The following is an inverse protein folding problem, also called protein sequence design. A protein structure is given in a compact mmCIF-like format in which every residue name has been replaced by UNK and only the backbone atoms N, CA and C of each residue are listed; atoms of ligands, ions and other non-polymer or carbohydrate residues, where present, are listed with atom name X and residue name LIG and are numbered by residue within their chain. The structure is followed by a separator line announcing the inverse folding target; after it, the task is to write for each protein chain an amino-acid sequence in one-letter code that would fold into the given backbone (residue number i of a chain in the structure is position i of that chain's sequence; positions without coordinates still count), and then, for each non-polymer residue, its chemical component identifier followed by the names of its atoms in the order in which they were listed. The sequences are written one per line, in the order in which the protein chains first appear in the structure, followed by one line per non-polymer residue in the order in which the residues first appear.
data_IF_684064840756
#
_entry.id   IF_684064840756
#
_cell.length_a   1.000
_cell.length_b   1.000
_cell.length_c   1.000
_cell.angle_alpha   90.00
_cell.angle_beta   90.00
_cell.angle_gamma   90.00
#
_symmetry.space_group_name_H-M   'P 1'
#
loop_
_entity.id
_entity.type
_entity.pdbx_description
1 polymer ?
#
# COMPACT_ATOMS: atom_id res chain seq x y z
N UNK A 1 -21.07 -27.09 -10.00
CA UNK A 1 -19.91 -25.41 -9.45
C UNK A 1 -18.99 -25.36 -9.80
N UNK A 2 -18.27 -24.90 -11.28
CA UNK A 2 -17.56 -24.38 -11.95
C UNK A 2 -16.09 -23.67 -10.38
N UNK A 3 -15.34 -24.35 -10.44
CA UNK A 3 -14.60 -23.65 -9.95
C UNK A 3 -14.01 -22.20 -10.67
N UNK A 4 -13.81 -21.08 -10.55
CA UNK A 4 -13.68 -20.06 -11.89
C UNK A 4 -11.94 -20.16 -11.26
N UNK A 5 -11.28 -20.44 -12.17
CA UNK A 5 -9.73 -20.86 -12.04
C UNK A 5 -8.99 -19.93 -12.08
N UNK A 6 -9.56 -18.32 -11.74
CA UNK A 6 -9.20 -17.12 -12.18
C UNK A 6 -9.70 -16.34 -10.43
N UNK A 7 -9.37 -16.92 -9.42
CA UNK A 7 -9.34 -16.12 -8.45
C UNK A 7 -7.76 -15.33 -8.05
N UNK A 8 -8.08 -14.33 -8.87
CA UNK A 8 -6.83 -13.23 -8.52
C UNK A 8 -7.18 -12.79 -7.09
N UNK A 9 -5.72 -12.43 -6.72
CA UNK A 9 -5.83 -12.01 -4.75
C UNK A 9 -6.07 -10.47 -5.47
N UNK A 10 -7.13 -9.92 -4.05
CA UNK A 10 -7.59 -8.67 -4.03
C UNK A 10 -7.02 -8.09 -2.95
N UNK A 11 -6.94 -6.44 -2.75
CA UNK A 11 -6.73 -5.58 -1.97
C UNK A 11 -7.71 -5.48 -0.85
N UNK A 12 -7.83 -5.70 0.33
CA UNK A 12 -8.89 -5.26 1.02
C UNK A 12 -8.96 -3.90 1.10
N UNK A 13 -10.06 -3.38 1.52
CA UNK A 13 -9.91 -1.67 1.92
C UNK A 13 -9.85 -2.21 3.29
N UNK A 14 -9.99 -2.81 4.22
CA UNK A 14 -9.67 -2.47 5.60
C UNK A 14 -10.80 -2.24 5.86
N UNK A 15 -12.44 -2.41 5.26
CA UNK A 15 -13.69 -1.80 5.80
C UNK A 15 -14.33 -2.71 5.26
N UNK A 16 -15.53 -3.35 6.38
CA UNK A 16 -15.83 -4.49 5.81
C UNK A 16 -16.89 -4.41 5.28
N UNK A 17 -17.61 -3.22 4.92
CA UNK A 17 -18.98 -2.55 4.02
C UNK A 17 -18.46 -2.15 2.56
N UNK A 18 -16.94 -1.61 2.14
CA UNK A 18 -16.21 -1.68 1.13
C UNK A 18 -15.82 -2.78 0.57
N UNK A 19 -15.44 -3.98 1.44
CA UNK A 19 -15.28 -4.98 1.17
C UNK A 19 -16.20 -5.87 0.60
N UNK A 20 -17.08 -6.11 1.47
CA UNK A 20 -18.58 -6.77 0.74
C UNK A 20 -19.21 -5.95 -0.51
N UNK A 21 -19.13 -4.76 -0.84
CA UNK A 21 -19.52 -4.00 -1.55
C UNK A 21 -18.27 -4.71 -3.37
N UNK A 22 -17.00 -4.75 -2.64
CA UNK A 22 -15.83 -5.31 -3.76
C UNK A 22 -15.31 -6.82 -3.97
N UNK A 23 -16.36 -7.53 -2.92
CA UNK A 23 -16.32 -8.47 -3.17
C UNK A 23 -15.04 -8.77 -2.85
N UNK A 24 -14.77 -8.31 -1.56
CA UNK A 24 -13.22 -8.72 -1.55
C UNK A 24 -12.06 -8.03 -1.27
N UNK A 25 -11.97 -6.64 -1.47
CA UNK A 25 -11.32 -5.49 -2.40
C UNK A 25 -11.13 -5.63 -3.52
N UNK A 26 -9.92 -4.68 -3.94
CA UNK A 26 -9.20 -3.84 -5.21
C UNK A 26 -8.85 -4.93 -6.20
N UNK A 27 -9.28 -5.83 -7.62
CA UNK A 27 -8.40 -6.46 -8.24
C UNK A 27 -7.12 -6.61 -8.24
N UNK A 28 -5.99 -7.57 -8.12
CA UNK A 28 -4.44 -7.11 -8.06
C UNK A 28 -4.27 -7.02 -9.72
N UNK A 29 -5.26 -7.36 -10.59
CA UNK A 29 -4.84 -7.23 -11.75
C UNK A 29 -5.37 -6.08 -12.56
N UNK A 30 -4.80 -5.50 -13.48
CA UNK A 30 -5.07 -4.09 -13.77
C UNK A 30 -5.18 -2.83 -13.43
N UNK A 31 -5.03 -1.78 -13.96
CA UNK A 31 -4.81 -0.44 -13.48
C UNK A 31 -6.35 0.01 -13.10
N UNK A 32 -6.15 0.67 -12.03
CA UNK A 32 -7.65 1.17 -11.28
C UNK A 32 -6.93 2.60 -11.17
N UNK A 33 -7.64 3.26 -11.21
CA UNK A 33 -7.55 5.06 -11.22
C UNK A 33 -8.82 5.39 -9.84
N UNK A 34 -7.84 6.41 -9.20
CA UNK A 34 -9.08 6.84 -8.22
C UNK A 34 -8.77 8.67 -8.42
N UNK A 35 -10.18 9.38 -8.78
CA UNK A 35 -10.49 10.70 -8.59
C UNK A 35 -11.07 10.95 -7.44
N UNK A 36 -10.71 12.16 -8.07
CA UNK A 36 -11.73 12.91 -7.02
C UNK A 36 -11.34 14.73 -6.39
N UNK A 37 -12.24 15.57 -5.91
CA UNK A 37 -11.53 16.92 -5.48
C UNK A 37 -10.29 16.16 -4.50
N UNK A 38 -9.56 17.79 -4.06
CA UNK A 38 -8.27 17.47 -3.30
C UNK A 38 -9.38 17.29 -2.05
N UNK A 39 -8.47 16.48 -0.82
CA UNK A 39 -9.42 16.52 0.49
C UNK A 39 -10.49 15.05 0.59
N UNK A 40 -10.44 14.71 -0.76
CA UNK A 40 -11.67 13.65 -0.80
C UNK A 40 -11.12 12.45 -0.38
N UNK A 41 -10.16 12.27 0.16
CA UNK A 41 -9.30 10.92 0.85
C UNK A 41 -8.32 10.15 0.17
N UNK A 42 -8.44 10.38 -1.40
CA UNK A 42 -7.78 9.61 -2.21
C UNK A 42 -6.24 9.05 -1.76
N UNK A 43 -5.45 9.97 -1.63
CA UNK A 43 -3.84 9.37 -0.42
C UNK A 43 -4.07 8.91 0.42
N UNK A 44 -5.15 8.90 1.40
CA UNK A 44 -5.68 8.15 2.75
C UNK A 44 -5.89 6.42 2.04
N UNK A 45 -6.85 6.57 1.21
CA UNK A 45 -7.13 5.15 0.27
C UNK A 45 -5.36 4.89 -0.07
N UNK A 46 -5.53 5.56 -0.84
CA UNK A 46 -3.87 4.46 -1.17
C UNK A 46 -2.62 4.04 -0.12
N UNK A 47 -2.42 4.44 1.20
CA UNK A 47 -1.86 4.33 2.01
C UNK A 47 -2.65 3.15 2.66
N UNK A 48 -3.71 2.95 2.89
CA UNK A 48 -4.64 1.88 3.37
C UNK A 48 -4.61 0.70 2.58
N UNK A 49 -4.40 1.19 1.07
CA UNK A 49 -4.14 -0.55 0.26
C UNK A 49 -2.71 -0.69 0.39
N UNK A 50 -1.38 0.43 0.66
CA UNK A 50 -0.21 -0.13 0.76
C UNK A 50 -0.52 -1.02 2.09
N UNK A 51 -1.17 -0.30 3.38
CA UNK A 51 -1.03 -1.17 4.75
C UNK A 51 -1.69 -2.33 4.29
N UNK A 52 -2.85 -3.07 3.61
CA UNK A 52 -3.47 -4.28 3.42
C UNK A 52 -2.23 -4.94 2.32
N UNK A 53 -1.23 -4.45 1.32
CA UNK A 53 -0.60 -5.15 0.61
C UNK A 53 0.15 -6.36 1.54
N UNK A 54 1.12 -5.09 2.50
CA UNK A 54 2.49 -5.17 3.48
C UNK A 54 1.88 -6.28 4.60
N UNK A 55 0.60 -5.58 4.81
CA UNK A 55 -0.48 -6.56 6.05
C UNK A 55 -0.21 -8.51 6.05
N UNK A 56 0.25 -9.28 7.19
CA UNK A 56 0.41 -10.22 7.08
C UNK A 56 -0.84 -11.02 6.21
N UNK A 57 -0.84 -12.31 5.74
CA UNK A 57 -1.90 -12.78 5.20
C UNK A 57 -2.77 -13.50 6.01
N UNK A 58 -2.54 -13.89 7.20
CA UNK A 58 -3.05 -14.56 7.93
C UNK A 58 -4.30 -13.56 8.92
N UNK A 59 -3.77 -12.08 8.63
CA UNK A 59 -4.67 -11.01 8.97
C UNK A 59 -6.03 -10.60 8.11
N UNK A 60 -6.04 -11.12 6.79
CA UNK A 60 -6.72 -10.66 5.86
C UNK A 60 -5.75 -9.54 4.75
N UNK A 61 -4.65 -9.37 5.29
CA UNK A 61 -3.56 -9.01 3.96
C UNK A 61 -3.19 -9.46 3.01
N UNK A 62 -2.50 -9.26 1.90
CA UNK A 62 -1.68 -9.85 0.88
C UNK A 62 -0.11 -10.73 1.27
N UNK A 63 0.36 -10.20 2.70
CA UNK A 63 1.92 -10.54 2.81
C UNK A 63 2.73 -10.03 1.60
N UNK A 64 2.63 -8.90 0.84
CA UNK A 64 3.28 -8.68 -0.39
C UNK A 64 4.25 -7.24 -0.22
N UNK A 65 4.47 -6.81 -1.55
CA UNK A 65 5.58 -6.01 -1.86
C UNK A 65 4.60 -4.81 -2.07
N UNK A 66 4.65 -3.53 -1.63
CA UNK A 66 4.33 -2.26 -2.47
C UNK A 66 4.99 -1.12 -2.74
N UNK A 67 4.94 -0.36 -3.32
CA UNK A 67 5.90 0.62 -4.18
C UNK A 67 4.65 1.76 -4.16
N UNK A 68 5.16 2.51 -3.70
CA UNK A 68 4.71 4.33 -3.23
C UNK A 68 5.31 5.19 -4.64
N UNK A 69 4.50 5.34 -5.57
CA UNK A 69 5.11 6.49 -6.51
C UNK A 69 4.37 8.33 -6.16
N UNK A 70 5.78 9.19 -5.61
CA UNK A 70 4.70 10.42 -5.25
C UNK A 70 5.38 11.10 -6.48
N UNK A 71 4.26 12.04 -7.32
CA UNK A 71 4.64 12.93 -8.02
C UNK A 71 4.24 14.44 -7.60
N UNK A 72 3.59 14.60 -6.65
CA UNK A 72 3.85 15.73 -5.65
C UNK A 72 3.77 15.27 -4.25
N UNK A 73 4.42 16.44 -3.82
CA UNK A 73 4.89 16.48 -2.36
C UNK A 73 5.64 15.14 -1.56
N UNK A 74 5.74 15.33 -0.09
CA UNK A 74 6.05 13.79 0.67
C UNK A 74 5.59 12.82 0.68
N UNK A 75 6.22 11.17 0.81
CA UNK A 75 5.01 10.34 1.47
C UNK A 75 4.52 11.08 2.97
N UNK A 76 3.20 10.64 3.04
CA UNK A 76 2.56 10.96 4.21
C UNK A 76 3.11 10.10 5.40
N UNK A 77 4.20 10.01 5.74
CA UNK A 77 4.96 9.19 7.07
C UNK A 77 4.23 9.34 8.37
N UNK A 78 3.77 10.48 8.78
CA UNK A 78 3.20 10.94 9.39
C UNK A 78 1.87 9.72 9.96
N UNK A 79 1.18 10.21 8.70
CA UNK A 79 -0.29 9.55 8.29
C UNK A 79 0.23 8.01 8.09
N UNK A 80 1.21 7.38 8.00
CA UNK A 80 1.73 6.08 8.02
C UNK A 80 1.72 5.58 9.45
N UNK A 81 2.70 5.92 9.97
CA UNK A 81 2.72 5.30 11.48
C UNK A 81 2.10 5.39 12.03
N UNK A 82 1.00 6.56 11.79
CA UNK A 82 0.10 6.23 12.55
C UNK A 82 -1.35 5.35 12.43
N UNK A 83 -1.55 4.91 10.68
CA UNK A 83 -2.13 3.99 10.30
C UNK A 83 -1.39 2.64 11.18
N UNK A 84 0.05 2.31 10.88
CA UNK A 84 0.97 1.30 11.13
C UNK A 84 0.78 0.80 12.58
N UNK A 85 0.66 2.28 13.71
CA UNK A 85 0.56 1.96 14.96
C UNK A 85 -0.85 1.46 15.43
N UNK A 86 -2.07 1.73 14.37
CA UNK A 86 -3.50 1.00 15.09
C UNK A 86 -3.52 0.00 14.43
N UNK A 87 -3.26 -0.29 13.60
CA UNK A 87 -3.00 -1.73 13.00
C UNK A 87 -2.13 -3.05 13.96
N UNK A 88 -1.05 -2.48 14.08
CA UNK A 88 0.09 -3.24 15.31
C UNK A 88 -0.69 -3.68 16.84
N UNK A 89 -1.60 -2.20 17.29
CA UNK A 89 -2.41 -2.47 18.45
C UNK A 89 -3.26 -3.27 17.88
N UNK A 90 -4.21 -3.56 17.39
CA UNK A 90 -4.88 -4.90 17.19
C UNK A 90 -4.23 -6.15 16.61
N UNK A 91 -2.70 -6.22 16.25
CA UNK A 91 -1.93 -7.08 16.26
C UNK A 91 -0.45 -7.05 17.30
N UNK A 92 -0.95 -7.19 18.29
CA UNK A 92 0.80 -6.91 18.70
C UNK A 92 1.64 -8.03 18.43
N UNK A 93 1.54 -8.87 17.67
CA UNK A 93 2.48 -10.14 17.21
C UNK A 93 3.14 -9.44 15.95
N UNK A 94 2.34 -8.29 15.19
CA UNK A 94 2.80 -7.77 14.15
C UNK A 94 4.27 -6.81 14.03
N UNK A 95 5.29 -6.75 14.09
CA UNK A 95 5.84 -6.32 13.69
C UNK A 95 5.93 -4.79 12.77
N UNK A 96 5.80 -3.72 13.37
CA UNK A 96 5.61 -2.45 12.58
C UNK A 96 7.31 -3.00 11.30
N UNK A 97 8.43 -2.80 11.77
CA UNK A 97 9.80 -3.04 10.89
C UNK A 97 9.49 -3.89 9.94
N UNK A 98 9.17 -5.06 10.47
CA UNK A 98 9.10 -6.24 9.20
C UNK A 98 7.71 -5.81 8.19
N UNK A 99 6.52 -5.06 8.52
CA UNK A 99 6.02 -4.51 7.41
C UNK A 99 6.87 -3.72 6.56
N UNK A 100 7.38 -2.62 7.07
CA UNK A 100 7.52 -1.34 6.60
C UNK A 100 8.91 -1.94 5.68
N UNK A 101 9.49 -3.44 5.69
CA UNK A 101 10.53 -3.80 5.03
C UNK A 101 10.14 -3.92 3.27
N UNK A 102 9.08 -4.34 3.47
CA UNK A 102 7.93 -4.39 1.82
C UNK A 102 7.13 -3.36 1.19
N UNK A 103 7.87 -1.95 1.98
CA UNK A 103 7.35 -0.67 1.48
C UNK A 103 8.36 0.05 0.87
N UNK A 104 8.13 0.03 -0.65
CA UNK A 104 9.07 1.05 -1.07
C UNK A 104 8.49 2.52 -1.41
N UNK A 105 9.14 3.63 -1.09
CA UNK A 105 8.82 5.17 -1.25
C UNK A 105 9.84 5.70 -2.45
N UNK A 106 9.34 6.06 -3.50
CA UNK A 106 10.19 7.14 -4.55
C UNK A 106 9.56 8.20 -4.68
N UNK A 107 9.89 9.35 -4.83
CA UNK A 107 9.68 10.90 -5.40
C UNK A 107 10.25 11.02 -6.76
N UNK A 108 9.00 11.34 -7.62
CA UNK A 108 9.72 11.47 -9.16
C UNK A 108 9.37 12.92 -9.37
N UNK A 109 10.44 13.77 -9.21
CA UNK A 109 10.30 15.26 -9.27
C UNK A 109 10.21 15.69 -10.49
N UNK A 110 10.61 14.90 -11.72
CA UNK A 110 10.23 15.19 -12.92
C UNK A 110 10.89 14.20 -13.94
N UNK A 111 9.77 14.14 -15.02
CA UNK A 111 9.60 13.02 -16.43
C UNK A 111 10.71 12.65 -16.49
N UNK A 112 12.22 13.38 -16.47
CA UNK A 112 13.40 12.64 -16.68
C UNK A 112 14.38 11.99 -15.93
N UNK A 113 13.74 12.03 -14.51
CA UNK A 113 14.20 11.66 -13.45
C UNK A 113 14.10 10.31 -13.31
N UNK A 114 12.43 9.95 -13.81
CA UNK A 114 11.61 8.96 -13.92
C UNK A 114 12.16 7.72 -14.55
N UNK A 115 12.73 8.17 -15.84
CA UNK A 115 13.88 7.48 -16.83
C UNK A 115 15.24 6.96 -16.63
N UNK A 116 15.57 7.35 -15.66
CA UNK A 116 17.22 7.43 -15.14
C UNK A 116 17.54 6.62 -13.69
N UNK A 117 16.02 6.21 -12.76
CA UNK A 117 16.34 5.70 -11.87
C UNK A 117 15.89 4.10 -12.03
N UNK A 118 17.53 3.59 -11.71
CA UNK A 118 17.65 2.40 -12.35
C UNK A 118 16.36 1.57 -11.02
N UNK A 119 15.73 0.52 -10.68
CA UNK A 119 15.40 -0.11 -9.49
C UNK A 119 16.30 -0.07 -8.27
N UNK A 120 15.66 1.04 -7.02
CA UNK A 120 16.67 1.23 -6.26
C UNK A 120 17.23 -0.40 -5.51
N UNK A 121 18.13 -0.32 -4.97
CA UNK A 121 18.59 -1.85 -4.63
C UNK A 121 17.57 -1.84 -3.01
N UNK A 122 17.27 -3.40 -2.53
CA UNK A 122 16.73 -3.15 -1.00
C UNK A 122 17.37 -2.72 -0.10
N UNK A 123 18.68 -2.22 -0.59
CA UNK A 123 19.38 -1.83 1.02
C UNK A 123 19.35 0.01 0.77
N UNK A 124 18.90 0.67 -0.26
CA UNK A 124 18.37 2.04 -0.44
C UNK A 124 17.30 2.40 -0.40
N UNK A 125 16.33 1.69 -0.15
CA UNK A 125 14.74 1.78 0.47
C UNK A 125 14.43 1.83 1.81
N UNK A 126 15.50 1.33 2.78
CA UNK A 126 15.70 1.66 4.03
C UNK A 126 15.82 3.29 4.57
N UNK A 127 16.47 4.23 3.94
CA UNK A 127 17.19 5.12 4.35
C UNK A 127 16.21 6.26 4.29
N UNK A 128 14.98 6.16 3.67
CA UNK A 128 13.72 7.55 3.27
C UNK A 128 12.74 7.37 4.17
N UNK A 129 12.76 6.63 5.33
CA UNK A 129 12.07 6.60 6.45
C UNK A 129 12.33 7.90 7.60
N UNK A 130 13.57 7.87 7.98
CA UNK A 130 14.13 8.60 9.12
C UNK A 130 14.00 9.75 8.67
N UNK A 131 13.44 11.16 8.83
CA UNK A 131 13.26 12.02 9.10
C UNK A 131 11.41 12.39 10.24
#
# INVERSE_FOLDING_TARGET
MVKDENYHKKVPFGCPVLDGMMRGGLPSQGIIELTGEAGSGKTQLALQLLLSTVAPARHGGLEGAAFYVSTEGEFPTRRWSQMLQVYCAEHPEVSPKEMEKNLFIHKVADLSSFWQNQTPTPAEAHQSLHY
#
